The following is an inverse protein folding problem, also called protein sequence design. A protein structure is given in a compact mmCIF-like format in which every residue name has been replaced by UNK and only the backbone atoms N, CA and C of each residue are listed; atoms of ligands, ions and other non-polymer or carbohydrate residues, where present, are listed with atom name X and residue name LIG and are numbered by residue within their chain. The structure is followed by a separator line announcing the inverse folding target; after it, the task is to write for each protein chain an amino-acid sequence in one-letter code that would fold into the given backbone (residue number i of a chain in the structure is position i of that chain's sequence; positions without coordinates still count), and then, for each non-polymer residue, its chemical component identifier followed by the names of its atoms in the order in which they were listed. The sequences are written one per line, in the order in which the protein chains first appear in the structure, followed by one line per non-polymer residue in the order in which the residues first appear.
data_IF_079713674731
#
_entry.id   IF_079713674731
#
_cell.length_a   1.000
_cell.length_b   1.000
_cell.length_c   1.000
_cell.angle_alpha   90.00
_cell.angle_beta   90.00
_cell.angle_gamma   90.00
#
_symmetry.space_group_name_H-M   'P 1'
#
loop_
_entity.id
_entity.type
_entity.pdbx_description
1 polymer ?
#
# COMPACT_ATOMS: atom_id res chain seq x y z
N UNK A 1 -48.53 -9.09 -34.27
CA UNK A 1 -49.30 -10.11 -34.87
C UNK A 1 -48.88 -11.02 -35.46
N UNK A 2 -49.23 -12.32 -35.32
CA UNK A 2 -49.20 -13.91 -36.15
C UNK A 2 -48.72 -13.44 -37.43
N UNK A 3 -47.34 -13.93 -37.63
CA UNK A 3 -46.90 -14.57 -38.74
C UNK A 3 -48.10 -14.66 -40.24
N UNK A 4 -47.74 -13.84 -41.27
CA UNK A 4 -48.36 -14.09 -42.44
C UNK A 4 -48.44 -15.61 -42.60
N UNK A 5 -47.06 -16.33 -42.51
CA UNK A 5 -47.02 -17.33 -43.42
C UNK A 5 -47.37 -18.39 -42.37
N UNK A 6 -47.65 -18.24 -40.65
CA UNK A 6 -48.26 -19.21 -39.75
C UNK A 6 -48.34 -18.37 -38.40
N UNK A 7 -50.03 -18.49 -39.16
CA UNK A 7 -50.90 -17.80 -38.15
C UNK A 7 -51.11 -18.42 -36.91
N UNK A 8 -50.97 -19.94 -36.50
CA UNK A 8 -51.34 -20.57 -36.10
C UNK A 8 -50.25 -20.73 -34.58
N UNK A 9 -49.39 -19.96 -35.30
CA UNK A 9 -47.91 -19.65 -34.30
C UNK A 9 -47.44 -19.22 -33.90
N UNK A 10 -47.16 -18.77 -32.04
CA UNK A 10 -47.46 -18.11 -31.46
C UNK A 10 -45.61 -16.98 -32.12
N UNK A 11 -45.55 -15.65 -32.19
CA UNK A 11 -44.09 -15.83 -32.72
C UNK A 11 -44.04 -14.26 -31.66
N UNK A 12 -44.52 -13.62 -31.21
CA UNK A 12 -44.44 -12.39 -29.86
C UNK A 12 -44.25 -13.11 -28.92
N UNK A 13 -45.14 -13.42 -28.29
CA UNK A 13 -45.15 -13.88 -27.31
C UNK A 13 -44.13 -15.19 -26.53
N UNK A 14 -43.78 -15.86 -27.69
CA UNK A 14 -43.30 -16.98 -27.37
C UNK A 14 -41.13 -16.21 -27.72
N UNK A 15 -41.39 -15.21 -28.29
CA UNK A 15 -40.17 -14.37 -27.94
C UNK A 15 -39.67 -13.54 -27.13
N UNK A 16 -40.55 -12.80 -26.45
CA UNK A 16 -40.79 -12.26 -25.17
C UNK A 16 -40.45 -12.93 -23.80
N UNK A 17 -41.47 -14.35 -24.14
CA UNK A 17 -41.16 -15.65 -23.22
C UNK A 17 -39.70 -15.82 -22.94
N UNK A 18 -39.00 -15.49 -23.73
CA UNK A 18 -37.87 -16.51 -24.36
C UNK A 18 -36.51 -15.64 -24.14
N UNK A 19 -36.49 -14.35 -24.35
CA UNK A 19 -36.47 -13.13 -24.10
C UNK A 19 -36.36 -12.73 -22.15
N UNK A 20 -37.46 -13.11 -21.27
CA UNK A 20 -37.63 -12.49 -20.38
C UNK A 20 -36.56 -13.70 -19.40
N UNK A 21 -36.93 -14.67 -19.92
CA UNK A 21 -36.04 -16.01 -18.75
C UNK A 21 -34.02 -15.73 -19.26
N UNK A 22 -34.13 -15.49 -20.37
CA UNK A 22 -32.67 -15.09 -20.69
C UNK A 22 -31.89 -14.11 -20.02
N UNK A 23 -32.95 -13.35 -19.55
CA UNK A 23 -32.77 -12.06 -18.94
C UNK A 23 -32.46 -12.41 -17.41
N UNK A 24 -33.53 -12.99 -16.58
CA UNK A 24 -33.72 -13.74 -15.41
C UNK A 24 -31.99 -14.27 -15.18
N UNK A 25 -32.00 -15.21 -16.20
CA UNK A 25 -30.75 -15.87 -16.06
C UNK A 25 -29.35 -15.53 -15.93
N UNK A 26 -29.53 -14.08 -16.82
CA UNK A 26 -28.63 -13.72 -16.39
C UNK A 26 -28.04 -12.39 -15.06
N UNK A 27 -29.56 -12.03 -14.71
CA UNK A 27 -29.32 -11.76 -13.40
C UNK A 27 -29.23 -12.38 -12.26
N UNK A 28 -29.78 -13.62 -12.20
CA UNK A 28 -28.97 -14.07 -11.20
C UNK A 28 -28.02 -14.62 -11.38
N UNK A 29 -27.35 -15.39 -12.72
CA UNK A 29 -26.01 -15.02 -12.54
C UNK A 29 -24.85 -14.44 -12.36
N UNK A 30 -25.33 -12.89 -12.56
CA UNK A 30 -24.46 -11.61 -11.97
C UNK A 30 -24.72 -11.60 -10.34
N UNK A 31 -25.94 -11.97 -9.83
CA UNK A 31 -25.91 -11.89 -8.59
C UNK A 31 -25.17 -12.93 -8.11
N UNK A 32 -25.01 -14.63 -8.20
CA UNK A 32 -24.48 -15.14 -7.82
C UNK A 32 -22.95 -14.95 -7.62
N UNK A 33 -22.64 -14.36 -8.77
CA UNK A 33 -21.19 -13.76 -8.87
C UNK A 33 -20.98 -12.99 -8.45
N UNK A 34 -21.51 -11.88 -7.42
CA UNK A 34 -21.31 -10.78 -6.79
C UNK A 34 -20.98 -9.89 -7.15
N UNK A 35 -21.32 -9.65 -8.33
CA UNK A 35 -21.46 -8.11 -8.98
C UNK A 35 -22.75 -6.87 -9.19
N UNK A 36 -23.20 -7.37 -8.59
CA UNK A 36 -24.28 -6.39 -7.56
C UNK A 36 -24.31 -6.08 -6.68
N UNK A 37 -24.49 -5.26 -6.45
CA UNK A 37 -24.26 -4.15 -4.67
C UNK A 37 -25.22 -5.09 -3.75
N UNK A 38 -25.15 -5.63 -2.79
CA UNK A 38 -25.83 -6.20 -1.62
C UNK A 38 -27.04 -4.85 -1.72
N UNK A 39 -27.85 -5.65 -0.45
CA UNK A 39 -29.42 -4.63 0.59
C UNK A 39 -28.63 -3.40 0.63
N UNK A 40 -29.59 -2.32 0.95
CA UNK A 40 -29.04 -1.06 2.02
C UNK A 40 -28.79 -1.34 3.22
N UNK A 41 -29.73 -2.48 3.63
CA UNK A 41 -29.45 -2.63 5.55
C UNK A 41 -28.43 -3.43 5.84
N UNK A 42 -27.55 -4.02 4.57
CA UNK A 42 -26.41 -5.40 4.86
C UNK A 42 -25.13 -4.48 4.96
N UNK A 43 -24.46 -4.84 6.52
CA UNK A 43 -22.88 -4.50 6.50
C UNK A 43 -21.98 -4.34 5.75
N UNK A 44 -22.17 -4.86 4.59
CA UNK A 44 -21.41 -4.39 3.49
C UNK A 44 -21.57 -3.49 2.63
N UNK A 45 -22.49 -2.67 2.94
CA UNK A 45 -23.62 -1.54 2.07
C UNK A 45 -22.74 -0.72 2.32
N UNK A 46 -22.99 0.74 1.19
CA UNK A 46 -22.04 1.60 1.50
C UNK A 46 -23.08 2.54 0.89
N UNK A 47 -24.50 2.85 2.09
CA UNK A 47 -25.61 3.90 1.97
C UNK A 47 -25.35 4.74 2.67
N UNK A 48 -25.51 6.19 2.69
CA UNK A 48 -25.28 6.89 3.58
C UNK A 48 -23.73 7.44 3.22
N UNK A 49 -22.89 6.70 3.03
CA UNK A 49 -21.18 7.24 3.04
C UNK A 49 -20.80 7.67 1.91
N UNK A 50 -19.81 7.91 1.79
CA UNK A 50 -19.19 8.58 0.48
C UNK A 50 -18.46 7.51 -0.22
N UNK A 51 -19.17 7.39 -1.53
CA UNK A 51 -18.53 6.40 -2.49
C UNK A 51 -17.27 6.94 -3.38
N UNK A 52 -16.09 6.24 -3.19
CA UNK A 52 -15.12 6.81 -4.00
C UNK A 52 -14.10 5.04 -4.20
N UNK A 53 -13.70 5.07 -5.33
CA UNK A 53 -13.36 3.74 -5.89
C UNK A 53 -11.78 3.94 -5.53
N UNK A 54 -11.22 5.27 -5.37
CA UNK A 54 -10.08 5.13 -4.83
C UNK A 54 -9.41 5.21 -3.26
N UNK A 55 -10.71 5.18 -2.65
CA UNK A 55 -10.63 5.11 -1.19
C UNK A 55 -10.65 3.43 -1.03
N UNK A 56 -11.65 2.71 -1.47
CA UNK A 56 -11.59 1.44 -1.80
C UNK A 56 -10.82 0.52 -2.36
N UNK A 57 -10.13 0.92 -3.07
CA UNK A 57 -9.03 0.20 -3.85
C UNK A 57 -7.34 0.85 -2.39
N UNK A 58 -7.53 1.60 -2.03
CA UNK A 58 -6.45 2.07 -0.89
C UNK A 58 -6.99 0.95 0.16
N UNK A 59 -7.96 0.63 1.08
CA UNK A 59 -8.02 -0.25 2.06
C UNK A 59 -7.76 -1.37 1.38
N UNK A 60 -8.81 -1.87 0.46
CA UNK A 60 -8.08 -3.44 -0.15
C UNK A 60 -6.68 -3.64 -0.45
N UNK A 61 -5.86 -2.95 -0.69
CA UNK A 61 -4.47 -3.20 -0.81
C UNK A 61 -3.97 -2.88 0.34
N UNK A 62 -4.31 -2.26 1.14
CA UNK A 62 -3.89 -2.46 2.68
C UNK A 62 -3.75 -4.10 2.96
N UNK A 63 -5.12 -4.52 3.10
CA UNK A 63 -5.46 -5.96 3.42
C UNK A 63 -4.70 -6.57 2.84
N UNK A 64 -4.53 -6.77 1.51
CA UNK A 64 -3.70 -7.20 0.70
C UNK A 64 -2.28 -7.27 1.36
N UNK A 65 -2.07 -6.43 1.59
CA UNK A 65 -0.25 -5.99 1.83
C UNK A 65 -0.22 -6.58 3.47
N UNK A 66 -1.42 -6.55 4.38
CA UNK A 66 -1.16 -7.21 5.82
C UNK A 66 -1.10 -8.52 5.47
N UNK A 67 -1.72 -9.47 4.83
CA UNK A 67 -1.62 -10.60 4.29
C UNK A 67 -0.17 -11.17 4.05
N UNK A 68 0.60 -10.31 3.29
CA UNK A 68 1.54 -10.60 2.58
C UNK A 68 2.89 -11.11 3.41
N UNK A 69 2.88 -10.14 4.40
CA UNK A 69 4.02 -9.79 5.19
C UNK A 69 4.34 -10.90 6.55
N UNK A 70 3.31 -11.48 6.79
CA UNK A 70 4.11 -12.71 7.82
C UNK A 70 3.81 -14.58 7.19
N UNK A 71 3.71 -14.81 5.60
CA UNK A 71 3.52 -15.79 5.56
C UNK A 71 4.96 -16.06 3.59
N UNK A 72 5.66 -16.75 4.35
CA UNK A 72 6.33 -17.13 3.06
C UNK A 72 5.49 -18.69 3.01
N UNK A 73 4.80 -18.80 2.24
CA UNK A 73 4.10 -19.92 1.70
C UNK A 73 4.26 -19.80 0.32
N UNK A 74 5.10 -20.76 -0.46
CA UNK A 74 5.15 -21.43 -1.67
C UNK A 74 3.63 -21.28 -2.43
N UNK A 75 3.64 -20.29 -3.38
CA UNK A 75 2.97 -19.84 -4.05
C UNK A 75 2.69 -20.88 -5.43
N UNK A 76 1.40 -21.86 -4.97
CA UNK A 76 1.14 -22.47 -5.95
C UNK A 76 -0.39 -22.04 -5.69
N UNK A 77 -0.45 -21.07 -6.25
CA UNK A 77 -2.04 -20.89 -6.49
C UNK A 77 -2.49 -20.73 -8.09
N UNK A 78 -3.49 -21.21 -8.55
CA UNK A 78 -3.67 -20.82 -9.93
C UNK A 78 -3.85 -20.01 -10.09
N UNK A 79 -3.24 -19.37 -10.62
CA UNK A 79 -3.48 -17.97 -11.18
C UNK A 79 -4.92 -17.83 -11.96
N UNK A 80 -5.90 -17.74 -10.67
CA UNK A 80 -7.36 -16.91 -11.13
C UNK A 80 -7.13 -16.02 -12.44
N UNK A 81 -7.58 -16.20 -13.82
CA UNK A 81 -7.74 -15.41 -14.81
C UNK A 81 -7.98 -13.89 -14.48
N UNK A 82 -6.31 -13.45 -15.07
CA UNK A 82 -6.10 -12.15 -14.68
C UNK A 82 -7.29 -11.25 -14.80
N UNK A 83 -8.19 -11.07 -13.30
CA UNK A 83 -9.42 -10.33 -13.83
C UNK A 83 -9.00 -9.26 -13.78
N UNK A 84 -9.39 -8.64 -14.66
CA UNK A 84 -8.69 -7.09 -15.29
C UNK A 84 -9.61 -5.89 -14.81
N UNK A 85 -9.19 -4.92 -14.23
CA UNK A 85 -10.03 -3.53 -14.09
C UNK A 85 -9.27 -2.26 -14.40
N UNK A 86 -10.28 -1.65 -14.85
CA UNK A 86 -9.98 -0.06 -15.49
C UNK A 86 -9.80 0.48 -14.06
N UNK A 87 -9.98 0.26 -13.49
CA UNK A 87 -9.50 1.14 -11.73
C UNK A 87 -8.15 1.25 -11.31
N UNK A 88 -8.05 2.28 -11.24
CA UNK A 88 -6.66 2.18 -10.31
C UNK A 88 -6.28 3.16 -9.45
N UNK A 89 -5.19 3.16 -8.44
CA UNK A 89 -5.25 4.45 -7.39
C UNK A 89 -3.80 4.76 -7.50
N UNK A 90 -4.13 6.10 -8.28
CA UNK A 90 -3.03 7.14 -8.72
C UNK A 90 -1.96 7.43 -7.54
N UNK A 91 -0.80 7.10 -7.77
CA UNK A 91 0.41 7.44 -6.15
C UNK A 91 0.37 8.74 -5.38
N UNK A 92 0.01 9.64 -6.95
CA UNK A 92 -0.30 10.77 -6.01
C UNK A 92 -1.44 10.36 -5.10
N UNK A 93 -2.62 10.36 -5.26
CA UNK A 93 -3.75 9.77 -4.08
C UNK A 93 -3.85 9.28 -3.19
N UNK A 94 -2.87 8.25 -3.57
CA UNK A 94 -2.11 7.52 -2.39
C UNK A 94 -1.59 8.00 -1.03
N UNK A 95 -0.41 8.90 -1.46
CA UNK A 95 0.29 9.51 -0.68
C UNK A 95 -0.83 10.78 0.14
N UNK A 96 -1.51 11.56 -0.67
CA UNK A 96 -2.56 12.42 -0.08
C UNK A 96 -3.71 11.71 0.91
N UNK A 97 -3.72 10.49 0.92
CA UNK A 97 -5.07 9.24 1.61
C UNK A 97 -4.18 9.24 2.97
N UNK A 98 -2.93 9.12 2.67
CA UNK A 98 -2.55 8.69 3.77
C UNK A 98 -1.81 10.15 4.74
N UNK A 99 -1.34 11.12 4.01
CA UNK A 99 -1.23 12.32 4.85
C UNK A 99 -2.55 12.43 5.48
N UNK A 100 -3.69 12.56 4.92
CA UNK A 100 -4.64 12.89 5.69
C UNK A 100 -5.35 11.92 6.61
N UNK A 101 -4.86 10.57 6.12
CA UNK A 101 -4.89 9.67 7.48
C UNK A 101 -4.43 10.24 8.76
N UNK A 102 -2.86 10.45 8.51
CA UNK A 102 -2.07 11.01 9.68
C UNK A 102 -2.82 12.39 10.50
N UNK A 103 -3.35 13.28 9.71
CA UNK A 103 -4.07 14.24 10.37
C UNK A 103 -5.05 13.84 11.17
N UNK A 104 -6.26 12.92 10.51
CA UNK A 104 -7.15 12.52 11.46
C UNK A 104 -7.03 12.15 12.37
N UNK A 105 -5.85 10.89 12.72
CA UNK A 105 -5.01 10.57 13.56
C UNK A 105 -4.57 10.84 15.00
N UNK A 106 -4.22 12.04 13.87
CA UNK A 106 -3.33 13.34 15.01
C UNK A 106 -4.78 13.91 16.03
N UNK A 107 -5.28 14.32 14.91
CA UNK A 107 -7.07 14.85 15.65
C UNK A 107 -7.59 13.90 16.83
N UNK A 108 -7.55 12.74 16.39
CA UNK A 108 -8.38 11.28 17.00
C UNK A 108 -7.32 11.50 18.38
N UNK A 109 -5.86 10.88 18.53
CA UNK A 109 -4.93 11.31 19.61
C UNK A 109 -5.52 12.55 20.26
N UNK A 110 -5.68 13.64 20.03
CA UNK A 110 -5.75 15.05 21.44
C UNK A 110 -7.27 14.90 21.72
N UNK A 111 -8.07 14.18 21.09
CA UNK A 111 -9.66 13.95 22.02
C UNK A 111 -9.54 12.80 22.77
N UNK A 112 -8.80 11.93 22.41
CA UNK A 112 -8.52 10.78 23.13
C UNK A 112 -7.57 10.78 24.77
N UNK A 113 -7.00 12.19 24.54
CA UNK A 113 -5.68 12.51 24.97
C UNK A 113 -6.37 13.97 25.90
N UNK A 114 -7.32 14.68 25.50
CA UNK A 114 -7.85 15.88 26.42
C UNK A 114 -9.58 14.72 27.58
N UNK A 115 -10.13 14.00 26.36
CA UNK A 115 -10.88 12.99 27.53
C UNK A 115 -10.14 12.45 28.74
N UNK A 116 -9.06 11.50 28.45
CA UNK A 116 -8.40 11.57 29.58
C UNK A 116 -7.77 12.30 31.08
N UNK A 117 -7.70 13.27 30.08
CA UNK A 117 -7.00 14.46 31.12
C UNK A 117 -8.17 15.17 31.99
N UNK A 118 -9.39 15.11 31.48
CA UNK A 118 -10.83 15.55 32.31
C UNK A 118 -10.97 14.24 32.80
N UNK A 119 -10.97 12.90 32.48
CA UNK A 119 -10.77 11.72 33.53
C UNK A 119 -9.60 12.04 35.08
N UNK A 120 -7.80 11.93 34.56
CA UNK A 120 -7.51 11.77 35.31
C UNK A 120 -7.07 13.53 35.64
N UNK A 121 -7.80 14.26 36.51
CA UNK A 121 -7.14 15.24 36.98
C UNK A 121 -6.45 15.10 38.32
N UNK A 122 -5.88 14.14 38.60
CA UNK A 122 -4.26 14.36 39.57
C UNK A 122 -2.90 14.23 38.81
N UNK A 123 -2.20 14.71 37.85
CA UNK A 123 -0.84 14.19 38.12
C UNK A 123 0.06 14.83 37.16
N UNK A 124 0.82 16.41 37.75
CA UNK A 124 2.08 16.85 37.38
C UNK A 124 2.99 15.76 36.92
N UNK A 125 3.10 16.11 35.60
CA UNK A 125 5.01 15.69 34.87
C UNK A 125 5.12 16.11 33.47
N UNK A 126 6.33 17.12 33.36
CA UNK A 126 7.04 17.37 32.79
C UNK A 126 7.43 16.12 32.09
N UNK A 127 7.82 16.36 30.86
CA UNK A 127 8.89 15.23 29.98
C UNK A 127 8.61 14.88 28.44
N UNK A 128 8.54 15.91 27.25
CA UNK A 128 7.91 15.78 26.15
C UNK A 128 9.47 15.36 25.45
N UNK A 129 9.99 14.17 25.58
CA UNK A 129 11.57 13.51 25.03
C UNK A 129 10.94 13.35 23.22
N UNK A 130 11.60 14.30 22.60
CA UNK A 130 11.21 13.88 20.64
C UNK A 130 12.09 13.26 20.47
N UNK A 131 11.66 12.07 20.11
CA UNK A 131 12.19 10.63 19.11
C UNK A 131 12.71 11.50 18.27
N UNK A 132 13.61 11.37 17.35
CA UNK A 132 14.30 11.81 16.48
C UNK A 132 14.03 10.52 15.37
N UNK A 133 13.34 10.37 14.36
CA UNK A 133 13.10 9.52 13.30
C UNK A 133 14.14 9.04 12.55
N UNK A 134 15.05 8.17 12.78
CA UNK A 134 16.41 7.80 12.38
C UNK A 134 16.07 6.88 10.93
N UNK A 135 16.03 7.90 9.95
CA UNK A 135 15.87 7.96 8.36
C UNK A 135 16.70 6.56 8.25
N UNK A 136 16.16 5.59 7.77
CA UNK A 136 16.97 4.35 7.07
C UNK A 136 17.85 4.66 5.85
N UNK A 137 19.74 5.15 6.46
CA UNK A 137 20.13 5.29 5.37
C UNK A 137 20.53 4.46 4.26
N UNK A 138 20.68 4.92 3.17
CA UNK A 138 21.23 3.93 2.07
C UNK A 138 22.17 3.24 1.89
N UNK A 139 22.73 1.92 1.70
CA UNK A 139 24.06 1.53 1.66
C UNK A 139 24.90 2.12 0.97
N UNK A 140 24.74 3.22 -0.12
CA UNK A 140 26.05 3.88 -0.64
C UNK A 140 25.77 5.72 0.43
N UNK A 141 25.38 5.64 1.26
CA UNK A 141 25.57 7.16 2.21
C UNK A 141 26.47 5.93 3.33
N UNK A 142 26.24 5.17 4.06
CA UNK A 142 26.69 4.26 4.91
C UNK A 142 28.09 4.23 4.47
N UNK A 143 28.51 3.79 3.09
CA UNK A 143 29.75 3.49 2.73
C UNK A 143 30.62 4.75 2.78
N UNK A 144 30.15 5.47 2.22
CA UNK A 144 30.30 7.16 2.23
C UNK A 144 30.99 7.63 3.48
N UNK A 145 29.70 7.52 4.56
CA UNK A 145 30.12 8.20 6.10
C UNK A 145 31.29 7.37 6.53
N UNK A 146 31.60 6.14 6.77
CA UNK A 146 32.38 5.26 6.65
C UNK A 146 33.70 5.72 5.81
N UNK A 147 33.86 5.91 5.06
CA UNK A 147 35.05 6.07 4.41
C UNK A 147 35.50 7.72 4.61
N UNK A 148 34.30 8.38 5.14
CA UNK A 148 34.55 10.27 5.69
C UNK A 148 35.29 9.57 6.83
N UNK A 149 34.53 8.70 7.33
CA UNK A 149 35.23 8.59 8.90
C UNK A 149 36.68 8.28 8.84
N UNK A 150 36.98 7.42 7.94
CA UNK A 150 38.40 6.91 7.92
C UNK A 150 39.50 7.96 7.79
N UNK A 151 39.15 8.42 6.33
CA UNK A 151 39.72 9.63 6.06
C UNK A 151 40.32 10.66 6.88
N UNK A 152 39.27 11.39 7.74
CA UNK A 152 39.41 12.10 8.92
C UNK A 152 40.44 12.15 9.94
N UNK A 153 40.07 10.17 10.14
CA UNK A 153 41.36 9.73 11.34
C UNK A 153 42.12 9.84 10.71
N UNK A 154 42.70 9.00 9.00
CA UNK A 154 43.68 9.04 8.77
C UNK A 154 44.50 10.87 8.47
N UNK A 155 43.74 11.47 8.35
CA UNK A 155 44.56 13.12 8.04
C UNK A 155 45.20 13.29 9.59
N UNK A 156 44.43 13.18 10.13
CA UNK A 156 44.77 13.81 11.73
C UNK A 156 45.64 12.88 12.38
N UNK A 157 45.99 11.81 11.76
CA UNK A 157 47.62 10.73 11.92
C UNK A 157 48.39 11.37 10.86
N UNK A 158 49.13 12.33 11.14
CA UNK A 158 50.06 13.30 10.94
C UNK A 158 50.98 12.41 10.14
N UNK A 159 51.19 12.23 8.99
CA UNK A 159 52.55 10.72 8.30
C UNK A 159 53.61 11.46 8.87
N UNK A 160 54.01 10.72 10.08
CA UNK A 160 55.54 10.64 10.40
C UNK A 160 56.54 9.97 9.66
N UNK A 161 57.14 10.66 8.61
CA UNK A 161 58.34 10.38 7.98
C UNK A 161 59.28 10.20 9.03
N UNK A 162 59.68 9.15 9.56
CA UNK A 162 60.65 9.41 10.16
C UNK A 162 61.64 9.86 9.01
N UNK A 163 62.45 10.77 9.07
CA UNK A 163 63.55 11.01 8.36
C UNK A 163 64.78 10.87 9.09
N UNK A 164 65.24 9.42 9.36
CA UNK A 164 66.50 8.73 10.05
C UNK A 164 67.35 7.78 9.72
N UNK A 165 68.58 8.05 8.89
CA UNK A 165 69.30 7.40 8.88
C UNK A 165 69.86 5.81 8.12
N UNK A 166 69.89 5.41 7.10
CA UNK A 166 70.90 4.28 6.65
C UNK A 166 70.51 3.07 6.44
N UNK A 167 70.38 2.43 5.89
CA UNK A 167 70.74 1.24 5.03
C UNK A 167 70.70 1.04 3.10
N UNK A 168 72.13 1.24 2.64
CA UNK A 168 72.18 0.67 1.40
C UNK A 168 72.02 -0.51 1.22
N UNK A 169 70.57 -0.69 0.93
CA UNK A 169 71.02 -2.17 -0.32
C UNK A 169 70.90 -2.51 -1.64
N UNK A 170 72.38 -2.55 -2.66
CA UNK A 170 72.05 -1.78 -3.90
C UNK A 170 71.57 -3.15 -4.63
N UNK A 171 71.52 -2.42 -5.46
CA UNK A 171 71.21 -3.56 -7.34
C UNK A 171 70.10 -2.96 -7.93
N UNK A 172 70.40 -3.03 -9.19
CA UNK A 172 71.73 -2.86 -10.36
C UNK A 172 71.47 -2.16 -11.04
N UNK A 173 72.49 -1.84 -11.64
CA UNK A 173 73.12 -0.15 -12.49
C UNK A 173 72.56 -0.87 -13.70
N UNK A 174 72.52 -0.06 -14.56
CA UNK A 174 72.65 -0.64 -16.20
C UNK A 174 72.46 0.86 -17.11
N UNK A 175 73.80 0.70 -17.63
CA UNK A 175 74.67 1.88 -18.28
C UNK A 175 73.22 2.51 -19.44
#
# INVERSE_FOLDING_TARGET
MPSKNSINRPKLTSNLHHKVHSLNKKRAQRERAGLLKPARSSVNSKSGEIKSVALDLYFQNKKNESQNSTAVTLQNASSSPASITTRTLSKKRAKKIERNLKYATQRKLLVDASAKLEDEMEIDLDGGKKVKENEKKSSLTLVKEALWSVIDDTASQGLIIENGQGTTLGGPFFP
#
